data_IF_465861005371
#
_entry.id   IF_465861005371
#
_cell.length_a   1.000
_cell.length_b   1.000
_cell.length_c   1.000
_cell.angle_alpha   90.00
_cell.angle_beta   90.00
_cell.angle_gamma   90.00
#
_symmetry.space_group_name_H-M   'P 1'
#
loop_
_entity.id
_entity.type
_entity.pdbx_description
1 polymer ?
#
# COMPACT_ATOMS: atom_id res chain seq x y z
N UNK A 1 -27.52 5.20 12.70
CA UNK A 1 -26.51 5.44 11.46
C UNK A 1 -26.34 4.27 11.00
N UNK A 2 -27.14 3.27 9.97
CA UNK A 2 -26.89 1.97 10.14
C UNK A 2 -25.45 2.05 9.01
N UNK A 3 -24.30 1.98 9.45
CA UNK A 3 -23.03 1.28 9.00
C UNK A 3 -22.98 0.01 8.78
N UNK A 4 -23.87 -1.11 9.34
CA UNK A 4 -24.35 -2.51 9.54
C UNK A 4 -25.12 -3.03 8.56
N UNK A 5 -25.53 -2.11 7.37
CA UNK A 5 -26.60 -2.31 6.52
C UNK A 5 -25.78 -3.22 5.49
N UNK A 6 -26.12 -4.28 4.55
CA UNK A 6 -25.39 -5.52 4.29
C UNK A 6 -24.78 -4.29 2.88
N UNK A 7 -25.35 -3.68 2.13
CA UNK A 7 -25.02 -3.04 0.98
C UNK A 7 -23.75 -1.80 1.41
N UNK A 8 -24.20 -1.24 2.52
CA UNK A 8 -23.01 -0.59 2.81
C UNK A 8 -21.56 -0.88 3.79
N UNK A 9 -21.74 -2.12 4.22
CA UNK A 9 -20.65 -2.77 4.74
C UNK A 9 -19.84 -3.26 3.39
N UNK A 10 -20.34 -3.89 2.78
CA UNK A 10 -20.09 -4.35 1.35
C UNK A 10 -19.37 -3.23 0.37
N UNK A 11 -19.86 -2.06 0.03
CA UNK A 11 -19.24 -0.82 -0.40
C UNK A 11 -17.90 -0.50 0.75
N UNK A 12 -18.24 -0.21 1.96
CA UNK A 12 -17.15 -0.33 2.59
C UNK A 12 -15.69 -1.28 2.81
N UNK A 13 -15.91 -2.50 2.56
CA UNK A 13 -14.90 -3.61 2.34
C UNK A 13 -14.38 -3.20 1.41
N UNK A 14 -15.43 -3.04 0.04
CA UNK A 14 -14.71 -2.88 -1.54
C UNK A 14 -13.57 -1.64 -1.14
N UNK A 15 -13.90 -0.40 -0.87
CA UNK A 15 -13.10 0.37 -0.85
C UNK A 15 -12.31 0.18 0.55
N UNK A 16 -12.31 -0.15 1.34
CA UNK A 16 -11.12 -0.19 2.59
C UNK A 16 -10.06 -1.17 2.18
N UNK A 17 -10.46 -2.44 1.61
CA UNK A 17 -9.57 -3.81 1.31
C UNK A 17 -8.49 -3.56 0.38
N UNK A 18 -8.14 -1.96 -0.66
CA UNK A 18 -6.98 -2.49 -1.22
C UNK A 18 -6.23 -1.45 -0.59
N UNK A 19 -6.58 -0.37 0.17
CA UNK A 19 -6.06 0.51 0.56
C UNK A 19 -5.28 -0.28 1.70
N UNK A 20 -5.88 -1.08 2.46
CA UNK A 20 -5.25 -1.87 3.35
C UNK A 20 -3.83 -2.68 3.14
N UNK A 21 -4.28 -3.31 1.76
CA UNK A 21 -3.61 -4.12 1.14
C UNK A 21 -1.92 -3.41 0.92
N UNK A 22 -2.64 -2.41 0.58
CA UNK A 22 -0.88 -1.63 -0.17
C UNK A 22 -0.46 -0.94 1.53
N UNK A 23 -1.06 -0.38 2.45
CA UNK A 23 -0.90 -0.37 3.58
C UNK A 23 0.54 -1.68 3.94
N UNK A 24 -0.37 -2.54 3.88
CA UNK A 24 0.45 -3.76 4.49
C UNK A 24 1.75 -4.18 3.50
N UNK A 25 1.54 -3.86 2.31
CA UNK A 25 2.96 -4.28 1.59
C UNK A 25 4.10 -3.74 1.58
N UNK A 26 3.37 -2.04 1.62
CA UNK A 26 4.46 -1.06 1.82
C UNK A 26 5.28 -1.27 3.40
N UNK A 27 4.61 -1.38 4.20
CA UNK A 27 5.21 -1.90 5.41
C UNK A 27 6.52 -3.12 5.61
N UNK A 28 5.81 -4.17 4.46
CA UNK A 28 6.65 -5.45 4.13
C UNK A 28 7.89 -4.55 3.37
N UNK A 29 7.83 -3.83 2.41
CA UNK A 29 8.82 -3.12 1.93
C UNK A 29 9.49 -2.48 2.52
N UNK A 30 9.23 -1.59 3.43
CA UNK A 30 9.87 -0.33 4.01
C UNK A 30 10.31 -1.10 5.30
N UNK A 31 11.25 -0.25 6.33
CA UNK A 31 11.35 -0.68 7.56
C UNK A 31 10.56 0.42 8.01
N UNK A 32 8.99 -0.07 8.53
CA UNK A 32 8.07 1.54 9.45
C UNK A 32 8.26 0.90 10.77
N UNK A 33 7.96 1.92 11.59
CA UNK A 33 8.09 1.98 13.05
C UNK A 33 6.96 1.52 13.29
N UNK A 34 6.58 0.38 14.84
CA UNK A 34 4.97 0.19 14.96
C UNK A 34 4.27 1.43 15.39
N UNK A 35 3.21 1.77 14.32
CA UNK A 35 2.55 2.77 14.45
C UNK A 35 1.45 2.87 14.92
N UNK A 36 0.34 3.43 15.46
CA UNK A 36 -0.97 3.08 16.49
C UNK A 36 -2.01 3.17 14.69
N UNK A 37 -3.06 2.21 15.01
CA UNK A 37 -4.27 2.18 14.22
C UNK A 37 -4.66 3.71 13.29
N UNK A 38 -5.05 4.47 14.07
CA UNK A 38 -5.29 5.66 14.22
C UNK A 38 -4.04 6.32 13.26
N UNK A 39 -3.09 6.31 13.51
CA UNK A 39 -2.06 6.70 12.24
C UNK A 39 -1.96 6.23 11.24
N UNK A 40 -2.32 4.95 10.59
CA UNK A 40 -2.34 4.61 9.32
C UNK A 40 -3.73 4.99 9.02
N UNK A 41 -4.90 5.04 9.64
CA UNK A 41 -6.23 4.99 8.92
C UNK A 41 -6.27 6.26 7.56
N UNK A 42 -5.61 7.05 7.92
CA UNK A 42 -5.76 8.45 6.69
C UNK A 42 -4.46 7.88 5.49
N UNK A 43 -3.60 6.98 5.87
CA UNK A 43 -2.80 6.73 4.75
C UNK A 43 -3.41 5.34 4.22
N UNK A 44 -4.01 4.46 4.70
CA UNK A 44 -5.00 3.49 4.09
C UNK A 44 -6.01 3.96 3.36
N UNK A 45 -6.79 5.18 3.52
CA UNK A 45 -7.81 5.65 3.01
C UNK A 45 -7.57 6.48 1.57
N UNK A 46 -6.15 7.01 1.65
CA UNK A 46 -5.70 7.60 0.77
C UNK A 46 -5.01 6.48 -0.53
N UNK A 47 -4.22 5.67 0.07
CA UNK A 47 -3.49 4.71 -1.25
C UNK A 47 -5.55 4.08 -1.42
N UNK A 48 -6.40 4.20 -0.89
CA UNK A 48 -7.44 2.96 -1.55
C UNK A 48 -8.30 4.26 -2.46
N UNK A 49 -8.30 5.77 -2.46
CA UNK A 49 -8.54 6.59 -3.25
C UNK A 49 -7.97 6.53 -4.49
N UNK A 50 -6.50 6.61 -4.31
CA UNK A 50 -5.41 6.35 -5.45
C UNK A 50 -5.95 5.18 -6.12
N UNK A 51 -5.68 4.15 -6.02
CA UNK A 51 -6.31 2.61 -6.47
C UNK A 51 -7.54 3.08 -7.26
N UNK A 52 -8.78 3.31 -6.82
CA UNK A 52 -9.99 3.89 -7.75
C UNK A 52 -9.70 4.74 -8.92
N UNK A 53 -8.78 5.88 -8.24
CA UNK A 53 -9.05 7.10 -9.02
C UNK A 53 -8.18 6.84 -10.19
N UNK A 54 -6.79 5.97 -10.02
CA UNK A 54 -6.19 5.73 -11.15
C UNK A 54 -7.01 4.37 -12.25
N UNK A 55 -7.58 3.71 -11.58
CA UNK A 55 -8.58 2.30 -12.47
C UNK A 55 -9.72 2.62 -12.64
N UNK A 56 -9.89 4.11 -12.52
CA UNK A 56 -11.36 4.60 -12.84
C UNK A 56 -11.93 4.15 -14.61
N UNK A 57 -10.85 4.04 -15.42
CA UNK A 57 -11.05 3.89 -16.85
C UNK A 57 -11.53 2.52 -16.66
N UNK A 58 -10.55 1.36 -15.88
CA UNK A 58 -11.15 0.36 -15.63
C UNK A 58 -12.13 0.03 -15.59
N UNK A 59 -12.89 0.61 -14.20
CA UNK A 59 -13.79 1.06 -13.68
C UNK A 59 -15.20 0.90 -14.51
N UNK A 60 -15.29 2.23 -15.13
CA UNK A 60 -16.07 2.31 -16.45
C UNK A 60 -16.11 1.18 -17.15
N UNK A 61 -15.23 0.47 -18.09
CA UNK A 61 -14.99 -0.65 -18.85
C UNK A 61 -16.03 -1.60 -17.88
N UNK A 62 -15.84 -2.36 -16.84
CA UNK A 62 -16.44 -3.29 -16.24
C UNK A 62 -18.10 -3.27 -15.81
N UNK A 63 -18.71 -1.55 -15.74
CA UNK A 63 -19.26 -1.04 -15.32
C UNK A 63 -20.37 -1.00 -16.69
N UNK A 64 -20.31 -1.19 -17.58
CA UNK A 64 -20.78 -1.46 -18.96
C UNK A 64 -21.73 -2.72 -18.78
N UNK A 65 -22.95 -2.70 -19.06
CA UNK A 65 -24.12 -3.42 -19.42
C UNK A 65 -23.97 -4.55 -20.23
N UNK A 66 -23.34 -4.21 -21.06
CA UNK A 66 -23.07 -5.07 -21.99
C UNK A 66 -21.65 -6.54 -22.07
N UNK A 67 -20.67 -5.50 -21.23
CA UNK A 67 -19.51 -6.20 -20.91
C UNK A 67 -19.89 -7.00 -19.93
N UNK A 68 -21.14 -6.96 -18.83
CA UNK A 68 -21.43 -7.79 -17.64
C UNK A 68 -22.06 -9.07 -18.55
N UNK A 69 -22.98 -8.84 -19.24
CA UNK A 69 -23.60 -9.96 -19.34
C UNK A 69 -22.85 -10.70 -20.87
N UNK A 70 -22.06 -10.29 -21.51
CA UNK A 70 -21.18 -11.22 -22.06
C UNK A 70 -20.20 -12.07 -21.58
N UNK A 71 -19.44 -11.42 -20.30
CA UNK A 71 -17.83 -11.77 -20.42
C UNK A 71 -17.90 -11.42 -18.80
N UNK A 72 -18.67 -12.68 -18.19
CA UNK A 72 -18.87 -12.96 -16.59
C UNK A 72 -17.62 -13.15 -15.90
N UNK A 73 -16.66 -13.96 -17.00
CA UNK A 73 -15.80 -14.41 -15.82
C UNK A 73 -14.60 -13.55 -16.10
N UNK A 74 -14.38 -12.70 -16.99
CA UNK A 74 -13.74 -11.40 -17.23
C UNK A 74 -13.81 -10.28 -15.48
N UNK A 75 -15.14 -10.45 -15.68
CA UNK A 75 -15.47 -9.38 -14.91
C UNK A 75 -15.07 -9.25 -13.39
N UNK A 76 -15.14 -10.59 -12.61
CA UNK A 76 -14.67 -11.60 -11.77
C UNK A 76 -13.54 -11.00 -11.73
N UNK A 77 -12.75 -11.25 -12.57
CA UNK A 77 -10.81 -10.88 -12.52
C UNK A 77 -10.75 -10.16 -12.52
N UNK A 78 -11.09 -8.71 -13.49
CA UNK A 78 -11.04 -7.60 -13.37
C UNK A 78 -11.32 -6.94 -12.35
N UNK A 79 -12.03 -7.29 -11.31
CA UNK A 79 -12.52 -7.13 -9.79
C UNK A 79 -11.75 -7.67 -8.86
N UNK A 80 -11.14 -8.64 -9.17
CA UNK A 80 -9.92 -9.26 -8.30
C UNK A 80 -8.71 -8.60 -8.43
N UNK A 81 -8.64 -8.33 -9.77
CA UNK A 81 -6.99 -7.66 -10.55
C UNK A 81 -7.49 -6.04 -9.12
N UNK A 82 -8.20 -5.75 -9.46
CA UNK A 82 -8.54 -3.88 -9.21
C UNK A 82 -8.32 -4.10 -7.48
N UNK A 83 -8.99 -5.08 -7.03
CA UNK A 83 -8.72 -5.27 -5.19
C UNK A 83 -7.29 -5.80 -4.45
N UNK A 84 -6.68 -6.41 -5.31
CA UNK A 84 -5.16 -7.10 -4.65
C UNK A 84 -4.49 -7.38 -5.74
N UNK A 85 -4.30 -7.54 -6.88
CA UNK A 85 -3.16 -6.96 -7.75
C UNK A 85 -2.67 -5.84 -7.97
N UNK A 86 -3.51 -4.66 -8.14
CA UNK A 86 -3.25 -3.15 -8.24
C UNK A 86 -2.38 -2.76 -6.85
N UNK A 87 -3.23 -2.78 -5.77
CA UNK A 87 -2.78 -2.60 -4.37
C UNK A 87 -1.73 -2.99 -4.07
N UNK A 88 -1.06 -4.03 -4.73
CA UNK A 88 0.45 -4.97 -4.30
C UNK A 88 1.45 -4.34 -5.25
N UNK A 89 1.01 -3.78 -6.22
CA UNK A 89 2.04 -2.88 -7.51
C UNK A 89 2.39 -1.71 -6.93
N UNK A 90 1.45 -0.77 -6.86
CA UNK A 90 0.88 0.81 -5.83
C UNK A 90 1.97 0.77 -5.16
N UNK A 91 2.54 0.06 -4.02
CA UNK A 91 3.88 0.46 -3.07
C UNK A 91 4.98 0.21 -3.87
N UNK A 92 5.45 -1.34 -4.93
CA UNK A 92 6.49 -1.35 -5.30
C UNK A 92 7.34 -0.29 -6.20
N UNK A 93 5.95 -0.14 -7.00
CA UNK A 93 6.21 1.22 -7.85
C UNK A 93 6.34 2.13 -7.05
N UNK A 94 5.76 2.65 -6.39
CA UNK A 94 6.11 3.84 -5.56
C UNK A 94 7.74 3.69 -5.10
N UNK A 95 8.32 2.83 -4.25
CA UNK A 95 9.43 2.25 -4.15
C UNK A 95 10.80 1.96 -5.26
N UNK A 96 10.27 1.95 -6.31
CA UNK A 96 11.12 1.59 -7.46
C UNK A 96 11.51 3.28 -7.97
N UNK A 97 10.06 4.36 -8.04
CA UNK A 97 10.16 5.46 -8.31
C UNK A 97 11.28 6.43 -7.25
N UNK A 98 11.04 6.41 -5.87
CA UNK A 98 11.64 6.65 -5.26
C UNK A 98 13.47 6.44 -4.58
N UNK A 99 13.70 5.01 -5.61
CA UNK A 99 14.98 4.60 -5.50
C UNK A 99 15.49 4.87 -6.46
N UNK A 100 15.07 5.78 -7.45
CA UNK A 100 15.45 6.11 -9.16
C UNK A 100 16.30 7.21 -9.08
N UNK A 101 18.06 7.36 -9.55
CA UNK A 101 19.00 8.33 -8.63
C UNK A 101 18.08 9.57 -9.21
N UNK A 102 17.27 9.91 -10.08
CA UNK A 102 17.19 11.35 -10.20
C UNK A 102 16.28 12.02 -9.37
N UNK A 103 15.76 11.14 -8.00
CA UNK A 103 14.62 11.92 -7.00
C UNK A 103 16.00 11.45 -5.84
N UNK A 104 17.15 10.90 -6.05
CA UNK A 104 17.68 10.84 -4.80
C UNK A 104 18.44 12.26 -5.00
N UNK A 105 18.01 13.00 -3.85
CA UNK A 105 18.41 14.52 -3.54
C UNK A 105 17.75 15.37 -3.37
N UNK A 106 15.87 15.22 -3.56
CA UNK A 106 15.20 16.05 -3.19
C UNK A 106 13.89 15.25 -2.67
N UNK A 107 14.01 13.94 -2.34
CA UNK A 107 13.25 13.57 -1.46
C UNK A 107 13.65 12.84 -0.24
N UNK A 108 13.38 12.55 0.62
CA UNK A 108 13.69 11.99 2.18
C UNK A 108 13.59 10.60 1.93
N UNK A 109 14.54 10.50 2.03
CA UNK A 109 14.80 8.51 1.46
C UNK A 109 14.34 7.83 2.19
N UNK A 110 13.54 6.65 1.62
CA UNK A 110 12.38 5.62 2.17
C UNK A 110 12.78 4.80 3.53
N UNK A 111 14.09 4.90 4.00
CA UNK A 111 14.86 4.09 5.23
C UNK A 111 14.98 5.52 6.07
N UNK A 112 14.04 5.28 7.58
CA UNK A 112 13.90 6.28 8.41
C UNK A 112 15.27 6.24 9.16
N UNK A 113 15.94 5.89 9.52
CA UNK A 113 17.67 5.75 9.71
C UNK A 113 18.76 5.52 9.01
N UNK A 114 19.30 6.12 9.25
CA UNK A 114 21.39 6.16 8.61
C UNK A 114 21.48 4.57 9.01
N UNK A 115 21.15 4.06 10.08
CA UNK A 115 21.53 3.03 10.57
C UNK A 115 20.95 2.08 9.40
N UNK A 116 19.67 1.83 9.89
CA UNK A 116 18.50 0.64 8.75
C UNK A 116 19.46 0.53 7.06
N UNK A 117 20.04 1.95 6.69
CA UNK A 117 20.23 2.07 5.58
C UNK A 117 21.82 1.38 5.79
N UNK A 118 22.77 1.58 6.61
CA UNK A 118 24.09 1.13 6.74
C UNK A 118 23.97 -0.13 6.87
N UNK A 119 23.02 -0.95 7.81
CA UNK A 119 23.18 -2.40 7.86
C UNK A 119 22.19 -2.36 6.79
N UNK A 120 21.61 -2.11 5.87
CA UNK A 120 21.12 -2.39 5.07
C UNK A 120 21.61 -3.12 3.67
N UNK A 121 22.93 -2.92 3.78
CA UNK A 121 24.23 -3.11 2.79
C UNK A 121 25.05 -4.13 2.99
N UNK A 122 24.93 -4.62 4.60
CA UNK A 122 25.66 -6.06 4.55
C UNK A 122 27.06 -6.41 4.54
N UNK A 123 27.31 -4.97 4.81
CA UNK A 123 29.16 -5.21 5.17
C UNK A 123 29.10 -5.21 6.54
N UNK A 124 30.25 -6.13 6.47
CA UNK A 124 30.85 -6.49 7.67
C UNK A 124 31.44 -5.05 8.48
N UNK A 125 30.92 -5.52 9.82
CA UNK A 125 31.29 -3.98 10.64
C UNK A 125 31.16 -4.10 12.39
N UNK A 126 31.72 -3.75 12.61
CA UNK A 126 31.82 -3.79 14.50
C UNK A 126 31.01 -2.77 15.09
N UNK A 127 30.42 -3.34 16.46
CA UNK A 127 29.56 -2.78 16.59
C UNK A 127 30.19 -2.62 18.39
N UNK A 128 30.67 -1.42 18.82
CA UNK A 128 30.69 -1.20 20.06
C UNK A 128 29.37 -1.01 20.84
N UNK A 129 28.65 -1.53 21.73
CA UNK A 129 27.89 -2.03 22.61
C UNK A 129 28.17 -1.69 23.67
N UNK A 130 27.59 -0.14 24.03
CA UNK A 130 27.86 0.23 25.84
C UNK A 130 26.24 -0.20 26.36
N UNK A 131 26.46 -0.99 27.57
CA UNK A 131 25.38 -1.66 28.29
C UNK A 131 25.24 -0.35 29.45
N UNK A 132 23.92 0.24 29.57
CA UNK A 132 24.06 1.15 30.94
C UNK A 132 22.87 0.53 32.20
N UNK A 133 23.64 -0.28 32.80
CA UNK A 133 22.59 -0.85 34.06
C UNK A 133 22.04 0.40 35.21
N UNK A 134 20.53 0.85 34.92
CA UNK A 134 19.88 1.53 35.97
C UNK A 134 20.25 0.44 37.19
N UNK A 135 20.49 1.12 38.27
CA UNK A 135 20.29 1.01 39.60
C UNK A 135 18.78 1.42 39.78
#
# INVERSE_FOLDING_TARGET
MDIFNIDKLSLFLFFFVPGFVSTKVWNLLVPTEKRKITDYMLETISYSCINFAVLSWLINIISNKDFVSNHPVWLKLLTFIILFVFPIIWPMLIKFILSWDFFKGHIVHPTPRAWDRFFGLGHPCFVLIHLNFAD
#
